data_IF_941975952229
#
_entry.id   IF_941975952229
#
_cell.length_a   1.000
_cell.length_b   1.000
_cell.length_c   1.000
_cell.angle_alpha   90.00
_cell.angle_beta   90.00
_cell.angle_gamma   90.00
#
_symmetry.space_group_name_H-M   'P 1'
#
loop_
_entity.id
_entity.type
_entity.pdbx_description
1 polymer ?
#
# COMPACT_ATOMS: atom_id res chain seq x y z
N UNK A 1 -38.26 14.88 5.99
CA UNK A 1 -37.41 15.97 5.52
C UNK A 1 -36.25 15.84 4.62
N UNK A 2 -36.54 15.65 3.25
CA UNK A 2 -35.31 15.19 1.79
C UNK A 2 -33.71 15.85 2.86
N UNK A 3 -33.05 15.00 2.66
CA UNK A 3 -31.33 15.48 2.41
C UNK A 3 -31.38 16.04 1.28
N UNK A 4 -30.88 17.35 1.83
CA UNK A 4 -30.39 18.53 0.96
C UNK A 4 -29.10 17.54 0.11
N UNK A 5 -28.82 17.39 -1.11
CA UNK A 5 -28.03 17.07 -1.65
C UNK A 5 -26.60 17.63 -1.42
N UNK A 6 -25.67 17.40 -0.64
CA UNK A 6 -24.70 18.24 -0.67
C UNK A 6 -24.06 18.67 -2.06
N UNK A 7 -23.58 19.72 -2.50
CA UNK A 7 -23.04 20.40 -4.14
C UNK A 7 -21.71 19.77 -3.49
N UNK A 8 -21.08 18.92 -4.37
CA UNK A 8 -19.49 18.42 -4.49
C UNK A 8 -18.76 19.58 -4.81
N UNK A 9 -17.58 19.81 -3.85
CA UNK A 9 -16.62 20.32 -4.12
C UNK A 9 -16.21 20.64 -5.73
N UNK A 10 -15.73 21.39 -6.43
CA UNK A 10 -15.42 21.13 -8.34
C UNK A 10 -14.12 20.57 -8.14
N UNK A 11 -13.26 20.33 -7.06
CA UNK A 11 -12.34 19.47 -7.63
C UNK A 11 -12.60 18.00 -6.84
N UNK A 12 -13.38 17.76 -6.44
CA UNK A 12 -13.86 16.49 -6.22
C UNK A 12 -14.17 15.44 -7.24
N UNK A 13 -12.83 14.34 -8.03
CA UNK A 13 -13.55 14.00 -8.77
C UNK A 13 -13.65 12.45 -8.50
N UNK A 14 -14.47 12.40 -7.15
CA UNK A 14 -15.30 10.84 -6.66
C UNK A 14 -16.31 10.33 -7.95
N UNK A 15 -15.29 9.02 -8.68
CA UNK A 15 -16.94 8.37 -9.07
C UNK A 15 -18.03 8.28 -8.71
N UNK A 16 -18.98 8.39 -9.02
CA UNK A 16 -20.35 8.35 -8.69
C UNK A 16 -20.97 6.98 -9.45
N UNK A 17 -21.56 5.84 -8.96
CA UNK A 17 -22.29 4.78 -9.33
C UNK A 17 -24.23 5.39 -9.01
N UNK A 18 -24.46 5.27 -10.68
CA UNK A 18 -25.87 5.38 -10.60
C UNK A 18 -26.29 4.72 -10.43
N UNK A 19 -27.98 4.66 -10.07
CA UNK A 19 -29.07 3.81 -9.81
C UNK A 19 -28.91 2.91 -10.59
N UNK A 20 -28.86 3.04 -11.67
CA UNK A 20 -28.95 2.16 -13.10
C UNK A 20 -27.71 1.25 -13.41
N UNK A 21 -26.18 1.47 -12.69
CA UNK A 21 -25.15 1.02 -13.06
C UNK A 21 -25.00 -0.08 -11.65
N UNK A 22 -25.68 -0.13 -10.59
CA UNK A 22 -25.70 -0.80 -9.63
C UNK A 22 -26.15 -2.44 -10.27
N UNK A 23 -27.04 -2.98 -10.57
CA UNK A 23 -26.78 -3.75 -10.97
C UNK A 23 -25.97 -4.57 -11.86
N UNK A 24 -25.23 -3.71 -12.67
CA UNK A 24 -24.32 -3.96 -13.73
C UNK A 24 -23.20 -4.49 -12.79
N UNK A 25 -23.30 -3.45 -12.18
CA UNK A 25 -21.19 -3.71 -11.03
C UNK A 25 -21.53 -4.57 -10.13
N UNK A 26 -22.79 -5.08 -9.52
CA UNK A 26 -23.02 -6.67 -8.37
C UNK A 26 -22.65 -7.51 -9.32
N UNK A 27 -22.71 -7.90 -10.57
CA UNK A 27 -22.52 -8.75 -11.28
C UNK A 27 -21.17 -9.13 -11.27
N UNK A 28 -20.01 -8.48 -11.44
CA UNK A 28 -18.74 -8.72 -11.23
C UNK A 28 -18.41 -8.98 -9.63
N UNK A 29 -18.99 -8.45 -8.63
CA UNK A 29 -18.65 -8.80 -7.41
C UNK A 29 -19.02 -10.13 -7.22
N UNK A 30 -17.95 -10.88 -6.25
CA UNK A 30 -18.21 -11.93 -5.76
C UNK A 30 -18.39 -11.67 -4.53
N UNK A 31 -19.44 -12.77 -3.54
CA UNK A 31 -19.77 -12.07 -1.70
C UNK A 31 -18.92 -13.30 -1.27
N UNK A 32 -18.19 -12.77 0.19
CA UNK A 32 -17.77 -13.79 0.50
C UNK A 32 -17.75 -14.89 0.95
N UNK A 33 -19.49 -15.38 0.83
CA UNK A 33 -20.10 -16.74 0.96
C UNK A 33 -20.19 -17.62 -0.12
N UNK A 34 -20.02 -17.22 -0.96
CA UNK A 34 -19.59 -17.68 -2.34
C UNK A 34 -18.57 -17.88 -2.64
N UNK A 35 -17.28 -17.61 -1.80
CA UNK A 35 -16.07 -18.29 -1.96
C UNK A 35 -15.48 -19.28 -0.90
N UNK A 36 -15.16 -20.33 -2.25
CA UNK A 36 -14.85 -21.62 -1.79
C UNK A 36 -12.90 -21.26 -1.79
N UNK A 37 -12.54 -22.38 -1.10
CA UNK A 37 -11.11 -23.00 -0.73
C UNK A 37 -10.15 -23.47 -1.76
N UNK A 38 -10.74 -23.56 -3.28
CA UNK A 38 -10.48 -23.64 -4.42
C UNK A 38 -9.52 -22.18 -5.07
N UNK A 39 -8.27 -22.42 -5.29
CA UNK A 39 -7.44 -20.98 -6.02
C UNK A 39 -8.14 -20.37 -7.04
N UNK A 40 -8.90 -21.19 -7.92
CA UNK A 40 -9.78 -20.47 -9.17
C UNK A 40 -10.92 -19.49 -8.97
N UNK A 41 -11.39 -19.58 -7.59
CA UNK A 41 -12.20 -18.89 -7.03
C UNK A 41 -11.94 -17.25 -6.54
N UNK A 42 -10.56 -17.34 -6.54
CA UNK A 42 -9.52 -15.82 -6.52
C UNK A 42 -8.95 -15.05 -7.66
N UNK A 43 -8.86 -15.99 -9.02
CA UNK A 43 -8.54 -15.23 -9.80
C UNK A 43 -9.01 -14.62 -10.60
N UNK A 44 -8.36 -13.07 -10.92
CA UNK A 44 -9.43 -12.08 -11.72
C UNK A 44 -11.01 -11.55 -10.90
N UNK A 45 -10.75 -12.05 -9.42
CA UNK A 45 -11.87 -11.83 -8.80
C UNK A 45 -12.19 -10.65 -7.89
N UNK A 46 -13.17 -9.32 -7.86
CA UNK A 46 -13.28 -8.73 -6.49
C UNK A 46 -14.16 -9.35 -6.10
N UNK A 47 -13.48 -9.54 -4.56
CA UNK A 47 -14.33 -10.15 -3.51
C UNK A 47 -14.97 -8.86 -2.21
N UNK A 48 -16.48 -9.17 -2.35
CA UNK A 48 -16.59 -8.25 -1.25
C UNK A 48 -16.74 -8.65 0.06
N UNK A 49 -16.38 -8.57 1.19
CA UNK A 49 -16.32 -9.72 2.56
C UNK A 49 -15.40 -8.90 3.31
N UNK A 50 -15.71 -9.14 4.85
CA UNK A 50 -14.61 -9.22 5.86
C UNK A 50 -13.07 -10.39 5.49
N UNK A 51 -12.08 -9.24 5.98
CA UNK A 51 -11.04 -10.10 5.76
C UNK A 51 -10.89 -10.95 7.16
N UNK A 52 -11.41 -10.75 8.18
CA UNK A 52 -11.17 -12.18 9.48
C UNK A 52 -12.20 -13.40 8.52
N UNK A 53 -13.32 -13.26 7.87
CA UNK A 53 -13.86 -14.05 7.81
C UNK A 53 -12.94 -14.86 6.14
N UNK A 54 -12.44 -14.66 5.48
CA UNK A 54 -11.72 -14.84 4.23
C UNK A 54 -10.84 -15.11 4.01
N UNK A 55 -9.58 -14.46 4.94
CA UNK A 55 -8.30 -14.81 5.10
C UNK A 55 -8.08 -16.67 5.07
N UNK A 56 -8.83 -17.34 5.93
CA UNK A 56 -8.51 -18.55 5.90
C UNK A 56 -9.31 -19.48 4.97
N UNK A 57 -9.86 -19.39 4.25
CA UNK A 57 -10.15 -19.50 3.32
C UNK A 57 -9.62 -19.09 1.73
N UNK A 58 -8.50 -18.38 1.83
CA UNK A 58 -7.53 -18.02 0.65
C UNK A 58 -6.44 -18.93 0.71
N UNK A 59 -6.16 -19.50 -0.15
CA UNK A 59 -5.49 -20.93 -0.73
C UNK A 59 -3.83 -19.93 -0.41
N UNK A 60 -2.86 -20.57 0.54
CA UNK A 60 -1.72 -19.82 0.80
C UNK A 60 -0.40 -19.92 -0.34
N UNK A 61 -0.02 -18.85 -0.43
CA UNK A 61 1.51 -18.91 -2.08
C UNK A 61 0.51 -18.94 -3.04
N UNK A 62 -0.19 -18.20 -3.23
CA UNK A 62 -1.05 -17.30 -4.32
C UNK A 62 -1.15 -16.35 -4.74
N UNK A 63 -0.18 -15.48 -4.09
CA UNK A 63 -0.16 -13.66 -4.31
C UNK A 63 1.19 -13.51 -5.20
N UNK A 64 1.75 -12.78 -5.90
CA UNK A 64 2.67 -12.38 -6.32
C UNK A 64 3.01 -11.29 -5.79
N UNK A 65 1.95 -10.36 -5.46
CA UNK A 65 2.09 -9.40 -4.77
C UNK A 65 0.74 -8.81 -3.99
N UNK A 66 0.87 -8.26 -2.59
CA UNK A 66 -0.27 -7.99 -1.72
C UNK A 66 -0.03 -6.41 -1.81
N UNK A 67 -1.00 -5.82 -1.55
CA UNK A 67 -1.36 -4.29 -1.22
C UNK A 67 -2.13 -4.55 0.06
N UNK A 68 -1.66 -3.68 1.20
CA UNK A 68 -2.54 -3.41 2.47
C UNK A 68 -2.74 -1.86 2.72
N UNK A 69 -3.62 -1.51 2.61
CA UNK A 69 -4.26 -0.58 3.14
C UNK A 69 -4.75 0.03 4.89
N UNK A 70 -4.76 -1.01 5.75
CA UNK A 70 -4.84 -0.78 6.99
C UNK A 70 -5.83 0.20 7.94
N UNK A 71 -6.93 0.28 8.80
CA UNK A 71 -7.20 1.09 9.99
C UNK A 71 -5.69 1.60 10.42
N UNK A 72 -5.30 2.94 10.18
CA UNK A 72 -4.31 3.85 10.29
C UNK A 72 -4.33 4.34 12.31
N UNK A 73 -4.38 3.32 12.88
CA UNK A 73 -4.89 3.35 14.48
C UNK A 73 -5.45 4.77 14.83
N UNK A 74 -6.47 5.51 14.20
CA UNK A 74 -7.31 6.60 14.17
C UNK A 74 -8.68 6.72 14.80
N UNK A 75 -9.48 6.94 15.12
CA UNK A 75 -10.93 7.41 15.38
C UNK A 75 -11.44 7.70 14.11
N UNK A 76 -12.27 6.83 13.42
CA UNK A 76 -12.65 7.05 12.09
C UNK A 76 -14.04 6.43 11.67
N UNK A 77 -15.09 6.45 11.32
CA UNK A 77 -16.40 6.31 11.03
C UNK A 77 -16.45 6.12 9.38
N UNK A 78 -16.64 4.68 9.08
CA UNK A 78 -16.08 4.16 7.50
C UNK A 78 -18.04 3.58 7.41
N UNK A 79 -18.94 4.68 6.53
CA UNK A 79 -20.47 4.24 6.79
C UNK A 79 -20.72 3.78 8.21
N UNK A 80 -21.30 2.38 8.09
CA UNK A 80 -21.63 1.84 9.47
C UNK A 80 -20.61 1.23 10.58
N UNK A 81 -19.61 1.30 10.11
CA UNK A 81 -18.22 0.72 11.16
C UNK A 81 -17.60 2.08 11.75
N UNK A 82 -17.01 1.87 12.79
CA UNK A 82 -16.58 2.60 13.68
C UNK A 82 -15.17 1.94 13.98
N UNK A 83 -13.82 2.19 13.45
CA UNK A 83 -12.59 2.09 14.10
C UNK A 83 -12.05 3.31 15.26
N UNK A 84 -11.82 2.47 16.48
CA UNK A 84 -11.29 3.44 17.41
C UNK A 84 -9.83 3.15 17.58
N UNK A 85 -9.38 4.51 17.72
CA UNK A 85 -7.72 4.59 18.22
C UNK A 85 -7.41 3.54 19.30
N UNK A 86 -6.97 3.22 19.50
CA UNK A 86 -6.25 2.17 20.75
C UNK A 86 -5.06 2.26 20.67
N UNK A 87 -4.26 1.96 22.46
CA UNK A 87 -2.83 1.93 22.34
C UNK A 87 -1.75 1.16 21.49
N UNK A 88 -0.74 1.66 21.15
CA UNK A 88 -0.01 0.91 20.41
C UNK A 88 0.16 -0.68 20.52
N UNK A 89 0.39 -1.13 22.00
CA UNK A 89 0.14 -2.62 22.08
C UNK A 89 -0.48 -3.39 21.47
N UNK A 90 -2.24 -2.55 21.96
CA UNK A 90 -3.28 -3.02 21.32
C UNK A 90 -3.59 -3.03 19.90
N UNK A 91 -2.69 -2.29 19.36
CA UNK A 91 -2.83 -2.36 18.00
C UNK A 91 -1.79 -3.23 16.97
N UNK A 92 -0.76 -3.40 17.77
CA UNK A 92 -0.07 -4.52 17.72
C UNK A 92 -0.47 -6.01 17.64
N UNK A 93 -1.46 -6.20 18.70
CA UNK A 93 -2.66 -6.97 19.02
C UNK A 93 -3.42 -7.43 17.56
N UNK A 94 -3.75 -6.49 17.40
CA UNK A 94 -5.21 -6.25 16.30
C UNK A 94 -4.08 -6.90 15.16
N UNK A 95 -2.96 -6.36 14.63
CA UNK A 95 -2.36 -6.24 13.35
C UNK A 95 -1.67 -7.83 13.05
N UNK A 96 -1.77 -8.45 14.28
CA UNK A 96 -0.56 -9.48 14.71
C UNK A 96 -2.05 -10.86 14.81
N UNK A 97 -3.14 -10.42 15.11
CA UNK A 97 -4.61 -11.13 14.62
C UNK A 97 -4.42 -11.48 13.31
N UNK A 98 -4.34 -10.93 12.31
CA UNK A 98 -4.38 -10.99 11.03
C UNK A 98 -3.34 -11.48 9.50
N UNK A 99 -2.18 -10.08 10.32
CA UNK A 99 -1.49 -10.43 9.36
C UNK A 99 -0.27 -11.20 9.13
N UNK A 100 -0.22 -12.38 9.95
CA UNK A 100 0.60 -13.23 9.30
C UNK A 100 0.07 -14.12 9.00
N UNK A 101 -1.13 -14.35 8.75
CA UNK A 101 -2.58 -15.07 7.95
C UNK A 101 -2.21 -14.69 6.45
N UNK A 102 -2.23 -12.95 6.02
CA UNK A 102 -1.90 -12.70 5.34
C UNK A 102 -0.88 -13.11 4.37
N UNK A 103 0.20 -13.00 4.74
CA UNK A 103 1.82 -13.12 4.60
C UNK A 103 1.69 -14.82 4.38
N UNK A 104 0.96 -15.01 4.68
CA UNK A 104 1.13 -16.86 4.58
C UNK A 104 0.35 -16.84 2.84
N UNK A 105 -0.31 -15.95 2.66
CA UNK A 105 -0.94 -15.73 0.93
C UNK A 105 0.23 -15.71 -0.11
N UNK A 106 1.27 -15.18 0.61
CA UNK A 106 2.48 -14.70 -0.75
C UNK A 106 3.01 -15.94 -1.35
N UNK A 107 3.27 -16.14 -1.97
CA UNK A 107 4.11 -17.09 -3.03
C UNK A 107 5.69 -16.67 -2.17
N UNK A 108 6.59 -17.76 -2.48
CA UNK A 108 7.90 -17.73 -2.13
C UNK A 108 8.73 -16.90 -2.62
N UNK A 109 8.60 -16.19 -3.62
CA UNK A 109 9.28 -15.00 -4.32
C UNK A 109 8.00 -13.79 -4.54
N UNK A 110 7.04 -13.52 -3.82
CA UNK A 110 6.32 -12.63 -3.68
C UNK A 110 6.62 -11.26 -3.04
N UNK A 111 6.05 -9.71 -2.83
CA UNK A 111 6.44 -9.16 -2.51
C UNK A 111 5.08 -8.45 -1.86
N UNK A 112 5.24 -8.13 -0.85
CA UNK A 112 4.45 -6.95 0.45
C UNK A 112 4.45 -5.46 0.50
N UNK A 113 3.50 -4.61 0.20
CA UNK A 113 3.67 -3.29 0.75
C UNK A 113 2.27 -3.12 1.78
N UNK A 114 2.98 -2.52 2.68
CA UNK A 114 1.86 -2.20 4.10
C UNK A 114 1.89 -0.71 4.23
N UNK A 115 1.04 -0.05 3.71
CA UNK A 115 0.60 1.65 3.72
C UNK A 115 -0.22 1.44 5.26
N UNK A 116 0.68 2.83 6.05
CA UNK A 116 0.27 3.05 7.25
C UNK A 116 0.55 4.80 7.48
N UNK A 117 0.38 4.88 8.31
CA UNK A 117 0.82 7.27 8.93
C UNK A 117 1.80 6.53 9.78
N UNK A 118 2.58 7.75 10.21
CA UNK A 118 3.28 7.83 10.66
C UNK A 118 3.18 7.19 12.44
N UNK A 119 2.01 7.33 12.57
CA UNK A 119 2.11 7.16 14.12
C UNK A 119 1.68 5.46 14.62
N UNK A 120 1.65 4.64 13.62
CA UNK A 120 1.39 3.18 13.76
C UNK A 120 2.60 2.84 12.55
N UNK A 121 3.50 3.13 11.88
CA UNK A 121 4.02 2.78 11.33
C UNK A 121 5.23 2.03 12.11
N UNK A 122 5.24 2.30 13.63
CA UNK A 122 6.73 1.45 14.00
C UNK A 122 6.06 0.34 14.43
N UNK A 123 4.86 0.23 15.22
CA UNK A 123 3.97 -0.89 15.73
C UNK A 123 3.33 -2.07 14.09
N UNK A 124 3.74 -1.30 13.00
CA UNK A 124 3.77 -2.58 11.60
C UNK A 124 5.00 -2.65 11.04
N UNK A 125 5.91 -2.14 11.47
CA UNK A 125 7.29 -2.44 11.22
C UNK A 125 7.40 -3.72 12.03
N UNK A 126 7.57 -3.45 13.58
CA UNK A 126 7.13 -4.77 14.35
C UNK A 126 6.22 -6.10 14.25
N UNK A 127 5.31 -5.81 13.92
CA UNK A 127 4.57 -6.72 13.60
C UNK A 127 4.89 -7.78 12.17
N UNK A 128 5.14 -6.25 10.70
CA UNK A 128 5.22 -7.72 9.72
C UNK A 128 6.60 -8.23 9.80
N UNK A 129 7.85 -7.33 10.55
CA UNK A 129 9.06 -8.16 10.24
C UNK A 129 8.97 -9.63 10.77
N UNK A 130 8.00 -10.11 12.08
CA UNK A 130 8.40 -11.56 12.23
C UNK A 130 7.95 -12.35 11.29
N UNK A 131 6.86 -11.55 10.16
CA UNK A 131 6.62 -12.56 9.46
C UNK A 131 7.42 -12.87 7.47
N UNK A 132 7.68 -11.30 7.40
CA UNK A 132 8.59 -11.01 6.09
C UNK A 132 9.94 -10.18 6.41
N UNK A 133 10.88 -10.55 5.32
CA UNK A 133 11.92 -9.67 5.51
C UNK A 133 11.89 -8.19 4.96
N UNK A 134 11.70 -7.32 5.83
CA UNK A 134 11.74 -5.75 5.28
C UNK A 134 12.71 -4.96 4.94
N UNK A 135 12.50 -4.77 3.33
CA UNK A 135 13.93 -4.07 2.69
C UNK A 135 13.72 -2.89 2.59
N UNK A 136 12.83 -2.12 2.21
CA UNK A 136 12.36 -0.43 2.32
C UNK A 136 11.26 0.42 3.03
N UNK A 137 11.30 1.25 3.65
CA UNK A 137 10.40 2.14 4.13
C UNK A 137 10.60 3.21 2.86
N UNK A 138 9.05 3.02 2.13
CA UNK A 138 8.85 4.26 1.37
C UNK A 138 8.14 5.35 1.83
N UNK A 139 8.61 6.69 1.93
CA UNK A 139 7.86 7.83 2.26
C UNK A 139 6.92 8.09 0.80
N UNK A 140 5.59 8.19 1.17
CA UNK A 140 4.18 8.52 -0.06
C UNK A 140 4.49 10.54 0.49
N UNK A 141 4.77 11.11 -0.34
CA UNK A 141 4.18 12.01 0.06
C UNK A 141 3.17 12.96 -0.45
N UNK A 142 2.10 13.29 0.08
CA UNK A 142 0.78 13.78 -0.21
C UNK A 142 1.19 15.59 -0.73
N UNK A 143 0.01 15.64 -1.23
CA UNK A 143 0.07 16.97 -2.21
C UNK A 143 -0.58 18.00 -0.94
N UNK A 144 -1.11 17.51 -0.11
CA UNK A 144 -1.50 18.53 1.03
C UNK A 144 -1.77 17.65 2.48
N UNK A 145 -1.17 18.29 2.49
CA UNK A 145 -0.60 17.83 4.53
C UNK A 145 -1.50 18.63 5.19
N UNK A 146 -2.09 18.16 6.12
CA UNK A 146 -3.16 18.48 7.02
C UNK A 146 -2.26 19.74 7.86
N UNK A 147 -2.49 20.73 7.85
CA UNK A 147 -2.41 22.29 8.78
C UNK A 147 -2.22 22.23 9.95
N UNK A 148 -1.05 22.37 10.98
CA UNK A 148 -1.28 22.15 12.57
C UNK A 148 -0.84 23.54 12.86
N UNK A 149 -1.82 24.16 13.99
CA UNK A 149 -1.57 25.21 14.34
C UNK A 149 -0.40 25.22 15.80
N UNK A 150 -0.36 24.16 16.61
CA UNK A 150 1.18 24.14 17.48
C UNK A 150 1.84 22.79 17.13
N UNK A 151 2.31 22.33 15.95
CA UNK A 151 2.93 21.15 15.64
C UNK A 151 3.29 21.42 14.13
N UNK A 152 4.15 20.54 13.34
CA UNK A 152 4.58 20.43 12.42
C UNK A 152 3.81 19.48 11.30
N UNK A 153 3.11 20.42 9.85
CA UNK A 153 2.33 19.76 9.12
C UNK A 153 2.60 18.48 8.58
N UNK A 154 2.00 17.20 8.80
CA UNK A 154 2.10 16.15 8.29
C UNK A 154 1.66 16.38 6.73
N UNK A 155 2.11 15.46 5.92
CA UNK A 155 2.05 15.42 4.67
C UNK A 155 2.45 14.12 3.92
N UNK A 156 3.20 13.23 4.84
CA UNK A 156 3.93 11.91 4.19
C UNK A 156 2.94 10.69 5.20
N UNK A 157 3.07 9.94 4.20
CA UNK A 157 2.56 8.32 4.19
C UNK A 157 3.55 7.27 4.43
N UNK A 158 3.92 6.12 5.51
CA UNK A 158 4.78 5.51 4.96
C UNK A 158 4.13 3.88 4.29
N UNK A 159 5.00 3.44 3.64
CA UNK A 159 4.89 1.72 2.91
C UNK A 159 5.53 1.22 3.21
N UNK A 160 5.77 -0.31 3.90
CA UNK A 160 6.51 -0.84 4.05
C UNK A 160 6.65 -1.84 2.82
N UNK A 161 7.67 -1.85 2.31
CA UNK A 161 8.39 -2.61 1.45
C UNK A 161 8.60 -4.20 1.69
N UNK A 162 8.08 -5.53 1.91
CA UNK A 162 8.65 -6.34 2.43
C UNK A 162 8.76 -7.58 1.43
N UNK A 163 9.43 -8.65 1.55
CA UNK A 163 9.25 -9.81 0.78
C UNK A 163 9.64 -11.53 1.19
N UNK A 164 9.13 -12.73 1.15
CA UNK A 164 9.25 -13.83 1.60
C UNK A 164 11.12 -13.98 1.72
N UNK A 165 11.79 -13.80 0.34
CA UNK A 165 12.63 -14.55 0.56
C UNK A 165 13.73 -13.23 -0.32
N UNK A 166 14.01 -12.84 0.72
CA UNK A 166 15.22 -11.60 -0.07
C UNK A 166 16.23 -12.10 -1.31
N UNK A 167 16.43 -13.37 -1.43
CA UNK A 167 17.30 -13.33 -2.70
C UNK A 167 16.67 -14.28 -3.81
N UNK A 168 15.19 -14.38 -3.74
CA UNK A 168 14.25 -14.58 -4.81
C UNK A 168 13.39 -13.68 -4.63
N UNK A 169 12.58 -12.29 -5.04
CA UNK A 169 11.54 -11.61 -5.54
C UNK A 169 11.56 -10.69 -6.67
N UNK A 170 10.68 -10.81 -6.92
CA UNK A 170 10.42 -10.41 -8.68
C UNK A 170 10.80 -8.52 -8.40
N UNK A 171 11.17 -8.11 -9.08
CA UNK A 171 11.48 -6.11 -8.60
C UNK A 171 11.96 -6.11 -10.14
N UNK A 172 11.08 -4.89 -11.05
CA UNK A 172 11.77 -4.58 -11.97
C UNK A 172 11.89 -3.09 -11.82
N UNK A 173 13.79 -2.83 -11.97
CA UNK A 173 14.18 -1.86 -11.67
C UNK A 173 13.44 -0.60 -12.90
N UNK A 174 13.77 -1.19 -14.23
CA UNK A 174 13.93 -0.31 -15.26
C UNK A 174 12.16 0.12 -15.31
N UNK A 175 11.14 -0.55 -15.29
CA UNK A 175 9.85 -0.22 -15.23
C UNK A 175 9.78 0.95 -14.36
N UNK A 176 10.67 1.57 -13.22
CA UNK A 176 10.00 2.60 -12.15
C UNK A 176 11.89 3.57 -12.33
N UNK A 177 12.67 3.17 -12.99
CA UNK A 177 13.63 4.39 -13.56
C UNK A 177 12.94 5.86 -14.03
N UNK A 178 13.19 7.04 -12.86
CA UNK A 178 13.22 7.63 -13.69
C UNK A 178 14.21 8.67 -13.94
N UNK A 179 14.48 8.95 -15.33
CA UNK A 179 15.26 9.76 -15.82
C UNK A 179 15.20 11.40 -15.19
N UNK A 180 16.31 11.54 -14.78
CA UNK A 180 16.24 13.51 -14.66
C UNK A 180 17.70 13.45 -14.28
N UNK A 181 18.15 15.35 -14.96
CA UNK A 181 18.97 15.47 -14.67
C UNK A 181 19.82 15.63 -13.29
N UNK A 182 21.01 15.04 -13.00
CA UNK A 182 21.66 15.31 -12.15
C UNK A 182 23.18 16.05 -11.64
N UNK A 183 23.36 16.86 -11.38
CA UNK A 183 25.05 18.05 -10.74
C UNK A 183 25.64 16.49 -10.16
N UNK A 184 26.77 16.39 -10.77
CA UNK A 184 27.83 14.83 -9.75
C UNK A 184 27.93 15.82 -9.28
N UNK A 185 27.84 15.14 -7.71
CA UNK A 185 28.53 15.92 -6.82
C UNK A 185 30.15 15.73 -6.54
N UNK A 186 30.57 14.41 -6.98
CA UNK A 186 32.12 13.97 -7.21
C UNK A 186 32.12 13.44 -8.59
N UNK A 187 33.61 14.31 -9.14
CA UNK A 187 34.44 13.90 -10.49
C UNK A 187 35.60 13.66 -10.31
N UNK A 188 35.65 12.88 -11.14
CA UNK A 188 37.29 12.44 -11.26
C UNK A 188 37.60 12.89 -13.07
N UNK A 189 39.04 13.51 -13.36
CA UNK A 189 39.30 14.23 -14.28
C UNK A 189 38.52 14.51 -15.60
N UNK A 190 37.18 15.49 -14.30
CA UNK A 190 36.07 16.40 -14.84
C UNK A 190 34.56 14.94 -15.29
N UNK A 191 34.70 13.86 -15.26
CA UNK A 191 33.92 13.02 -15.04
C UNK A 191 33.45 12.51 -14.40
N UNK A 192 31.71 12.63 -14.10
CA UNK A 192 31.42 11.91 -12.56
C UNK A 192 31.88 10.56 -12.40
N UNK A 193 31.72 10.75 -11.10
CA UNK A 193 32.43 8.98 -10.46
C UNK A 193 31.64 8.19 -10.61
N UNK A 194 31.40 7.09 -10.36
CA UNK A 194 30.60 6.08 -10.28
C UNK A 194 29.25 6.42 -10.99
N UNK A 195 29.37 6.73 -12.08
CA UNK A 195 28.23 6.87 -13.47
C UNK A 195 28.33 6.24 -14.44
N UNK A 196 27.12 5.95 -15.27
CA UNK A 196 27.15 4.89 -16.29
C UNK A 196 26.72 6.08 -17.43
N UNK A 197 26.83 6.58 -18.71
CA UNK A 197 25.77 6.88 -19.51
C UNK A 197 24.94 6.44 -20.24
N UNK A 198 24.14 6.56 -19.73
CA UNK A 198 23.20 5.59 -20.61
C UNK A 198 22.20 6.72 -21.91
N UNK A 199 22.31 7.20 -23.04
CA UNK A 199 21.88 7.55 -23.80
C UNK A 199 22.54 9.43 -23.92
N UNK A 200 23.40 9.56 -23.52
CA UNK A 200 23.93 11.09 -23.30
C UNK A 200 22.86 11.71 -21.92
N UNK A 201 22.75 10.87 -21.31
CA UNK A 201 22.41 10.95 -19.69
C UNK A 201 23.09 10.66 -18.41
N UNK A 202 24.03 11.35 -18.07
CA UNK A 202 24.44 10.86 -16.98
C UNK A 202 23.48 10.89 -15.55
N UNK A 203 23.29 9.26 -15.64
CA UNK A 203 22.73 8.71 -14.18
C UNK A 203 23.23 8.56 -13.24
N UNK A 204 23.33 8.64 -12.07
CA UNK A 204 24.00 7.92 -10.30
C UNK A 204 23.47 6.54 -10.72
N UNK A 205 24.35 6.04 -10.08
CA UNK A 205 24.17 4.49 -9.89
C UNK A 205 23.48 4.29 -8.61
N UNK A 206 23.19 5.33 -7.66
CA UNK A 206 22.22 5.50 -6.68
C UNK A 206 20.94 5.70 -6.74
N UNK A 207 19.76 4.77 -6.91
CA UNK A 207 18.53 5.11 -7.37
C UNK A 207 17.62 5.84 -5.79
N UNK A 208 17.75 7.30 -5.83
CA UNK A 208 16.62 8.16 -5.20
C UNK A 208 15.34 8.20 -5.98
N UNK A 209 14.15 6.95 -5.80
CA UNK A 209 12.98 7.31 -6.66
C UNK A 209 12.40 8.33 -5.94
N UNK A 210 12.20 9.02 -6.63
CA UNK A 210 10.74 9.81 -6.24
C UNK A 210 9.76 9.55 -7.36
N UNK A 211 8.43 8.60 -6.81
CA UNK A 211 7.30 8.29 -7.50
C UNK A 211 6.68 9.37 -6.78
N UNK A 212 5.98 10.20 -8.65
CA UNK A 212 5.36 11.06 -8.84
C UNK A 212 4.39 10.08 -9.33
N UNK A 213 2.89 10.16 -8.87
CA UNK A 213 1.79 9.80 -9.22
C UNK A 213 1.24 11.06 -9.86
#
# INVERSE_FOLDING_TARGET
MAKQEKKRAERNRTITVSESEIPLLEHYITKAGDVDSNTTTFIDKLINGDLFELVDRIPNGIADLIIIDPPYNLSKTFNASKFLAMSEERYEEYLSSWLGKVCDKLKSNGSLYLCGDWRCSSSEQRVLSKHLSILNRITWQREKGRGAQSNWKNGMEDIWFAVKNEKDYYFDVDSVKMKRQVIAPYKVDGKPKDWEDTEGLNLPLYNYKRISL
#
